data_IF_219679756229
#
_entry.id   IF_219679756229
#
_cell.length_a   1.000
_cell.length_b   1.000
_cell.length_c   1.000
_cell.angle_alpha   90.00
_cell.angle_beta   90.00
_cell.angle_gamma   90.00
#
_symmetry.space_group_name_H-M   'P 1'
#
loop_
_entity.id
_entity.type
_entity.pdbx_description
1 polymer ?
#
# COMPACT_ATOMS: atom_id res chain seq x y z
N UNK A 1 11.28 8.16 3.03
CA UNK A 1 10.68 6.85 3.86
C UNK A 1 11.48 5.53 3.27
N UNK A 2 10.65 5.09 5.15
CA UNK A 2 11.01 3.75 5.48
C UNK A 2 9.28 3.01 5.74
N UNK A 3 8.82 2.18 4.41
CA UNK A 3 7.92 1.42 4.98
C UNK A 3 8.30 0.27 5.39
N UNK A 4 7.70 -0.02 6.69
CA UNK A 4 7.69 -1.27 7.23
C UNK A 4 6.46 -2.22 7.56
N UNK A 5 6.79 -3.44 7.05
CA UNK A 5 5.44 -4.20 7.26
C UNK A 5 5.40 -4.69 8.54
N UNK A 6 4.26 -5.04 9.07
CA UNK A 6 3.59 -4.70 10.71
C UNK A 6 3.57 -3.71 11.27
N UNK A 7 4.27 -2.79 10.38
CA UNK A 7 4.25 -0.95 11.36
C UNK A 7 2.66 -0.31 10.93
N UNK A 8 2.57 0.74 11.18
CA UNK A 8 1.72 2.00 10.66
C UNK A 8 2.33 2.88 9.69
N UNK A 9 1.44 2.89 8.69
CA UNK A 9 1.73 3.93 7.55
C UNK A 9 2.09 5.71 8.34
N UNK A 10 2.92 6.29 8.21
CA UNK A 10 3.28 7.58 9.05
C UNK A 10 2.13 8.47 8.55
N UNK A 11 1.45 9.31 9.36
CA UNK A 11 0.14 9.89 9.83
C UNK A 11 0.35 11.42 8.42
N UNK A 12 1.27 11.66 8.15
CA UNK A 12 1.95 13.04 7.28
C UNK A 12 2.12 12.32 6.04
N UNK A 13 2.13 11.16 5.62
CA UNK A 13 2.27 10.60 4.46
C UNK A 13 0.79 9.66 3.86
N UNK A 14 0.18 9.88 4.38
CA UNK A 14 -1.41 9.12 4.50
C UNK A 14 -2.07 9.98 2.70
N UNK A 15 -2.21 11.01 3.10
CA UNK A 15 -2.37 11.89 1.69
C UNK A 15 -1.81 11.86 0.40
N UNK A 16 -0.47 11.26 0.68
CA UNK A 16 0.28 10.86 -0.96
C UNK A 16 0.46 10.10 -1.33
N UNK A 17 -1.27 9.06 -0.41
CA UNK A 17 -1.24 7.20 -0.75
C UNK A 17 -2.20 7.67 -2.10
N UNK A 18 -1.70 7.00 -3.63
CA UNK A 18 -3.08 7.39 -4.69
C UNK A 18 -3.17 5.76 -5.21
N UNK A 19 -4.64 5.89 -5.54
CA UNK A 19 -5.15 4.71 -6.23
C UNK A 19 -3.91 4.49 -7.00
N UNK A 20 -3.89 2.70 -7.42
CA UNK A 20 -3.22 1.93 -8.00
C UNK A 20 -3.28 2.61 -9.57
N UNK A 21 -2.00 2.10 -10.25
CA UNK A 21 -1.92 2.59 -11.55
C UNK A 21 -2.73 1.42 -12.48
N UNK A 22 -3.53 1.85 -13.23
CA UNK A 22 -4.74 0.70 -13.95
C UNK A 22 -3.65 -0.26 -14.09
N UNK A 23 -2.97 -0.81 -15.24
CA UNK A 23 -1.93 -1.08 -15.13
C UNK A 23 -1.44 -2.52 -14.66
N UNK A 24 -1.49 -2.20 -13.15
CA UNK A 24 -1.57 -2.87 -12.29
C UNK A 24 -2.19 -3.63 -11.48
N UNK A 25 -3.56 -3.46 -11.57
CA UNK A 25 -4.73 -4.03 -11.22
C UNK A 25 -4.78 -5.35 -11.86
N UNK A 26 -4.52 -6.05 -12.57
CA UNK A 26 -4.80 -7.87 -13.39
C UNK A 26 -3.89 -8.35 -12.78
N UNK A 27 -2.07 -7.68 -12.28
CA UNK A 27 -1.59 -8.63 -11.76
C UNK A 27 -0.91 -8.87 -10.47
N UNK A 28 -1.55 -8.32 -9.39
CA UNK A 28 -1.88 -8.29 -7.87
C UNK A 28 -2.76 -8.98 -7.45
N UNK A 29 -2.41 -10.23 -6.49
CA UNK A 29 -3.34 -11.02 -6.09
C UNK A 29 -4.52 -9.67 -5.46
N UNK A 30 -5.63 -10.04 -5.02
CA UNK A 30 -6.55 -9.81 -4.19
C UNK A 30 -5.92 -9.02 -2.62
N UNK A 31 -6.30 -8.19 -2.38
CA UNK A 31 -5.60 -7.80 -0.42
C UNK A 31 -6.64 -8.88 -0.11
N UNK A 32 -6.38 -9.00 1.44
CA UNK A 32 -6.93 -9.70 2.77
C UNK A 32 -7.96 -9.00 2.75
N UNK A 33 -9.05 -9.79 3.48
CA UNK A 33 -10.60 -9.25 3.89
C UNK A 33 -10.13 -7.92 4.76
N UNK A 34 -10.92 -6.86 4.68
CA UNK A 34 -10.74 -5.35 5.37
C UNK A 34 -9.65 -4.81 5.03
N UNK A 35 -9.14 -5.36 4.38
CA UNK A 35 -7.21 -4.44 3.74
C UNK A 35 -7.67 -3.52 2.59
N UNK A 36 -7.20 -2.34 2.00
CA UNK A 36 -7.02 -1.97 0.63
C UNK A 36 -5.89 -1.75 -0.25
N UNK A 37 -5.55 -1.55 -1.08
CA UNK A 37 -4.24 -1.13 -1.68
C UNK A 37 -3.92 0.46 -2.32
N UNK A 38 -2.57 0.86 -1.89
CA UNK A 38 -2.57 2.04 -2.53
C UNK A 38 -1.10 1.98 -2.87
N UNK A 39 -1.21 3.16 -3.91
CA UNK A 39 0.34 3.38 -4.51
C UNK A 39 1.08 4.67 -3.74
N UNK A 40 2.44 4.35 -3.55
CA UNK A 40 3.09 5.20 -2.83
C UNK A 40 4.35 5.00 -3.48
N UNK A 41 4.83 6.54 -3.88
CA UNK A 41 6.37 6.20 -4.03
C UNK A 41 7.08 5.03 -5.04
N UNK A 42 6.74 4.48 -5.76
CA UNK A 42 6.92 3.42 -6.48
C UNK A 42 6.51 1.92 -5.76
N UNK A 43 5.67 1.77 -5.06
CA UNK A 43 5.49 0.81 -4.29
C UNK A 43 4.17 0.75 -3.81
N UNK A 44 3.39 -0.62 -4.24
CA UNK A 44 1.99 -0.44 -3.82
C UNK A 44 1.83 -1.03 -2.20
N UNK A 45 1.04 -0.68 -1.37
CA UNK A 45 0.79 -0.94 0.10
C UNK A 45 -0.20 -1.96 -0.04
N UNK A 46 -0.14 -2.64 0.70
CA UNK A 46 -1.49 -2.86 1.40
C UNK A 46 -1.38 -3.07 2.77
N UNK A 47 -2.62 -2.22 3.58
CA UNK A 47 -3.19 -1.88 4.31
C UNK A 47 -4.42 -1.92 5.36
N UNK A 48 -4.97 -1.53 6.18
CA UNK A 48 -6.48 -1.26 6.96
C UNK A 48 -6.47 -0.11 6.69
N UNK A 49 -7.40 0.30 6.04
CA UNK A 49 -8.21 1.98 5.32
C UNK A 49 -8.35 2.34 6.97
N UNK A 50 -8.29 1.92 7.80
CA UNK A 50 -9.17 2.13 9.21
C UNK A 50 -7.68 3.20 10.47
N UNK A 51 -6.85 2.32 10.37
CA UNK A 51 -5.61 2.49 11.10
C UNK A 51 -4.11 2.83 10.48
N UNK A 52 -4.44 2.45 9.17
CA UNK A 52 -3.17 2.52 8.41
C UNK A 52 -2.19 1.45 8.51
N UNK A 53 -2.28 0.29 9.46
CA UNK A 53 -1.38 -0.94 9.56
C UNK A 53 -1.02 -1.54 8.57
N UNK A 54 0.19 -1.71 7.92
CA UNK A 54 0.54 -2.30 6.76
C UNK A 54 1.16 -3.45 6.97
N UNK A 55 0.13 -4.81 6.58
CA UNK A 55 0.36 -5.82 6.11
C UNK A 55 1.21 -6.22 5.22
N UNK A 56 1.53 -5.52 3.80
CA UNK A 56 2.58 -6.17 2.81
C UNK A 56 3.04 -4.66 2.36
N UNK A 57 4.06 -4.95 1.36
CA UNK A 57 4.11 -3.62 0.65
C UNK A 57 5.25 -4.32 -0.56
N UNK A 58 4.86 -4.28 -1.88
CA UNK A 58 5.32 -4.59 -3.02
C UNK A 58 6.12 -3.66 -3.73
N UNK A 59 7.57 -3.63 -3.91
CA UNK A 59 8.66 -2.91 -4.84
C UNK A 59 8.13 -3.46 -6.09
N UNK A 60 7.24 -1.96 -7.39
CA UNK A 60 7.50 -2.22 -8.60
C UNK A 60 8.68 -1.42 -9.55
N UNK A 61 9.48 -1.06 -8.84
CA UNK A 61 10.90 -1.04 -9.10
C UNK A 61 11.98 -1.80 -9.47
N UNK A 62 11.93 -2.64 -9.24
CA UNK A 62 12.44 -3.94 -8.61
C UNK A 62 13.00 -4.83 -9.78
#
# INVERSE_FOLDING_TARGET
MRLVIGGFFPYVDISYISPLPPDIYGYLPPPPPGYTMGYYEGYVVIYDPVTFYIANVIDLMQ
#
